data_IF_458587715090
#
_entry.id   IF_458587715090
#
_cell.length_a   1.000
_cell.length_b   1.000
_cell.length_c   1.000
_cell.angle_alpha   90.00
_cell.angle_beta   90.00
_cell.angle_gamma   90.00
#
_symmetry.space_group_name_H-M   'P 1'
#
loop_
_entity.id
_entity.type
_entity.pdbx_description
1 polymer ?
#
# COMPACT_ATOMS: atom_id res chain seq x y z
N UNK A 1 29.07 4.22 11.15
CA UNK A 1 27.41 3.77 11.39
C UNK A 1 27.36 2.48 12.06
N UNK A 2 27.03 2.44 12.67
CA UNK A 2 26.56 0.53 13.67
C UNK A 2 24.81 0.47 13.63
N UNK A 3 25.06 -0.09 13.21
CA UNK A 3 23.20 -0.93 13.24
C UNK A 3 23.20 -1.61 15.33
N UNK A 4 22.28 -1.05 15.45
CA UNK A 4 22.14 -1.70 17.02
C UNK A 4 20.72 -2.58 16.55
N UNK A 5 19.72 -2.46 16.07
CA UNK A 5 18.36 -3.18 16.03
C UNK A 5 18.24 -3.29 14.41
N UNK A 6 18.32 -4.57 14.04
CA UNK A 6 17.91 -4.43 12.52
C UNK A 6 16.61 -4.61 12.20
N UNK A 7 15.51 -5.01 13.44
CA UNK A 7 14.22 -5.15 13.07
C UNK A 7 13.75 -4.51 14.21
N UNK A 8 13.24 -3.26 14.57
CA UNK A 8 12.72 -2.15 15.59
C UNK A 8 11.14 -2.84 15.60
N UNK A 9 10.24 -2.79 14.59
CA UNK A 9 9.31 -2.23 13.91
C UNK A 9 8.46 -3.10 12.54
N UNK A 10 7.45 -3.99 12.40
CA UNK A 10 6.82 -3.83 11.60
C UNK A 10 5.54 -2.89 10.65
N UNK A 11 6.04 -2.20 10.12
CA UNK A 11 5.24 -1.04 8.96
C UNK A 11 4.20 -1.45 8.43
N UNK A 12 3.02 -1.31 8.47
CA UNK A 12 2.05 -0.74 7.65
C UNK A 12 2.11 -0.47 5.91
N UNK A 13 1.91 -0.60 5.28
CA UNK A 13 1.75 -0.04 3.63
C UNK A 13 1.20 1.43 4.12
N UNK A 14 -0.03 1.40 4.82
CA UNK A 14 -0.79 2.88 5.08
C UNK A 14 -0.03 3.54 6.04
N UNK A 15 0.99 3.11 7.45
CA UNK A 15 1.47 3.88 8.08
C UNK A 15 2.83 4.61 7.13
N UNK A 16 3.44 3.68 6.39
CA UNK A 16 4.09 4.02 5.52
C UNK A 16 3.76 5.22 4.70
N UNK A 17 2.53 4.80 3.72
CA UNK A 17 2.05 5.54 3.00
C UNK A 17 1.42 7.60 3.34
N UNK A 18 1.03 7.36 4.57
CA UNK A 18 0.79 8.61 5.65
C UNK A 18 2.40 9.15 5.93
N UNK A 19 2.97 8.36 6.55
CA UNK A 19 4.48 9.14 6.63
C UNK A 19 4.96 9.92 5.32
N UNK A 20 4.97 9.04 4.07
CA UNK A 20 5.73 9.75 3.20
C UNK A 20 4.80 11.30 2.58
N UNK A 21 3.75 11.18 2.93
CA UNK A 21 2.86 12.29 2.52
C UNK A 21 3.21 13.75 3.38
N UNK A 22 3.04 13.16 5.10
CA UNK A 22 3.64 14.57 5.77
C UNK A 22 4.74 14.62 5.57
N UNK A 23 5.94 13.95 4.98
CA UNK A 23 7.44 14.58 4.71
C UNK A 23 7.30 15.10 3.48
N UNK A 24 6.18 14.86 2.46
CA UNK A 24 6.09 15.56 1.31
C UNK A 24 5.59 17.21 1.52
N UNK A 25 4.61 17.20 2.63
CA UNK A 25 3.56 18.54 3.05
C UNK A 25 5.36 19.47 3.32
N UNK A 26 5.93 18.73 4.76
CA UNK A 26 6.59 19.34 5.05
C UNK A 26 7.97 20.12 4.57
N UNK A 27 8.41 19.52 3.46
CA UNK A 27 8.94 20.07 2.44
C UNK A 27 8.31 21.07 1.43
N UNK A 28 7.61 21.08 1.54
CA UNK A 28 6.62 21.51 0.71
C UNK A 28 6.41 23.36 1.52
N UNK A 29 5.93 22.69 2.62
CA UNK A 29 5.83 23.90 3.43
C UNK A 29 6.96 25.30 4.05
N UNK A 30 8.13 24.42 4.24
CA UNK A 30 9.49 24.70 4.29
C UNK A 30 9.42 25.76 3.28
N UNK A 31 9.68 25.52 2.13
CA UNK A 31 10.12 26.08 0.72
C UNK A 31 9.02 27.12 0.39
N UNK A 32 7.36 26.75 0.88
CA UNK A 32 6.54 28.19 0.58
C UNK A 32 6.72 29.26 1.93
N UNK A 33 7.40 28.82 2.80
CA UNK A 33 7.10 29.71 4.02
C UNK A 33 8.42 30.43 3.67
N UNK A 34 9.44 30.65 2.81
CA UNK A 34 10.19 31.57 2.87
C UNK A 34 10.35 32.04 1.53
N UNK A 35 9.78 33.41 1.40
CA UNK A 35 9.56 34.21 0.46
C UNK A 35 10.84 34.23 -0.43
N UNK A 36 10.66 34.86 -1.58
CA UNK A 36 11.66 35.12 -2.69
C UNK A 36 12.99 35.09 -2.75
N UNK A 37 13.79 35.50 -1.38
CA UNK A 37 15.47 36.37 -1.48
C UNK A 37 15.47 35.11 -0.02
N UNK A 38 15.04 33.93 0.10
CA UNK A 38 16.05 33.29 1.26
C UNK A 38 17.11 32.26 0.68
N UNK A 39 18.07 31.90 1.40
CA UNK A 39 18.95 30.93 0.98
C UNK A 39 18.39 30.09 0.40
N UNK A 40 19.03 29.32 -0.53
CA UNK A 40 18.54 27.61 -1.03
C UNK A 40 17.89 27.26 0.20
N UNK A 41 17.49 26.46 0.03
CA UNK A 41 16.52 25.31 1.06
C UNK A 41 17.72 24.39 1.12
N UNK A 42 18.55 23.24 2.39
CA UNK A 42 19.16 21.88 2.35
C UNK A 42 18.22 21.18 1.49
N UNK A 43 19.11 20.67 0.02
CA UNK A 43 18.25 20.60 -0.88
C UNK A 43 18.01 19.08 -0.22
N UNK A 44 16.66 18.57 -0.68
CA UNK A 44 16.30 17.28 -0.17
C UNK A 44 16.84 16.67 -1.18
N UNK A 45 17.71 15.43 -0.90
CA UNK A 45 18.42 14.78 -1.64
C UNK A 45 17.81 14.26 -2.70
N UNK A 46 18.02 14.06 -4.40
CA UNK A 46 18.06 13.54 -5.33
C UNK A 46 17.34 12.16 -5.12
N UNK A 47 18.17 11.64 -4.70
CA UNK A 47 17.51 9.85 -4.24
C UNK A 47 16.42 9.70 -3.57
N UNK A 48 16.34 10.58 -2.36
CA UNK A 48 15.11 10.80 -1.49
C UNK A 48 14.47 10.94 -1.98
N UNK A 49 14.49 12.01 -3.01
CA UNK A 49 12.77 12.83 -4.01
C UNK A 49 12.79 11.28 -4.78
N UNK A 50 13.40 10.73 -5.87
CA UNK A 50 13.27 9.31 -6.24
C UNK A 50 12.04 8.30 -5.71
N UNK A 51 12.99 7.97 -4.45
CA UNK A 51 12.27 6.88 -3.90
C UNK A 51 10.90 6.96 -3.18
N UNK A 52 10.99 8.37 -2.69
CA UNK A 52 9.72 8.54 -2.34
C UNK A 52 8.67 8.62 -3.22
N UNK A 53 8.92 8.98 -4.70
CA UNK A 53 8.24 9.33 -5.91
C UNK A 53 7.65 8.23 -5.93
N UNK A 54 8.56 7.15 -6.28
CA UNK A 54 8.23 5.78 -6.69
C UNK A 54 7.77 4.93 -5.94
N UNK A 55 7.80 5.08 -4.71
CA UNK A 55 7.32 4.13 -3.63
C UNK A 55 5.54 4.59 -3.13
N UNK A 56 5.26 6.22 -3.29
CA UNK A 56 4.12 6.69 -3.81
C UNK A 56 3.39 6.13 -4.51
N UNK A 57 4.13 6.12 -5.72
CA UNK A 57 3.31 5.88 -7.20
C UNK A 57 2.73 3.82 -6.73
N UNK A 58 4.18 3.10 -6.66
CA UNK A 58 3.88 1.85 -6.37
C UNK A 58 2.45 1.84 -5.09
N UNK A 59 2.24 2.71 -4.04
CA UNK A 59 1.29 2.19 -3.31
C UNK A 59 0.10 3.17 -3.64
N UNK A 60 0.06 3.61 -4.65
CA UNK A 60 -1.16 4.10 -5.10
C UNK A 60 -1.39 2.79 -6.32
N UNK A 61 -0.76 2.08 -6.81
CA UNK A 61 -1.25 1.64 -8.20
C UNK A 61 -2.02 0.35 -7.94
N UNK A 62 -2.93 -0.04 -8.74
CA UNK A 62 -3.98 -0.89 -8.67
C UNK A 62 -3.13 -2.58 -8.88
N UNK A 63 -3.38 -3.10 -8.21
CA UNK A 63 -4.27 -3.92 -7.30
C UNK A 63 -4.16 -2.81 -5.57
N UNK A 64 -3.30 -2.01 -5.41
CA UNK A 64 -2.81 -1.76 -3.67
C UNK A 64 -4.49 -0.85 -3.49
N UNK A 65 -4.72 -1.19 -2.58
CA UNK A 65 -6.13 -0.96 -1.50
C UNK A 65 -5.66 0.60 -1.39
N UNK A 66 -4.83 1.22 -1.21
CA UNK A 66 -4.39 2.76 -0.93
C UNK A 66 -5.11 3.67 -2.63
N UNK A 67 -4.45 2.52 -3.16
CA UNK A 67 -5.14 3.78 -4.68
C UNK A 67 -6.67 3.97 -4.66
N UNK A 68 -7.29 3.30 -3.99
CA UNK A 68 -8.77 3.51 -4.09
C UNK A 68 -9.11 4.87 -3.53
N UNK A 69 -10.05 5.41 -4.22
CA UNK A 69 -10.85 6.85 -3.73
C UNK A 69 -12.50 6.93 -3.99
N UNK A 70 -12.89 7.18 -2.51
CA UNK A 70 -12.08 7.79 -1.74
C UNK A 70 -11.27 6.46 -1.03
N UNK A 71 -9.95 6.89 -0.35
CA UNK A 71 -9.54 6.38 0.66
C UNK A 71 -10.00 5.49 2.11
N UNK A 72 -10.35 4.69 1.90
CA UNK A 72 -11.17 3.82 2.93
C UNK A 72 -10.43 3.72 4.50
N UNK A 73 -8.89 4.05 4.26
CA UNK A 73 -8.15 3.78 5.39
C UNK A 73 -8.03 4.96 6.11
N UNK A 74 -8.13 5.25 7.31
CA UNK A 74 -7.73 6.18 8.40
C UNK A 74 -7.29 5.66 9.49
N UNK A 75 -6.50 6.64 10.27
CA UNK A 75 -6.02 6.53 11.98
C UNK A 75 -6.49 5.68 12.81
N UNK A 76 -7.72 5.23 12.51
CA UNK A 76 -8.66 3.64 13.26
C UNK A 76 -8.63 2.85 12.64
N UNK A 77 -8.31 2.75 11.60
CA UNK A 77 -8.27 1.40 10.55
C UNK A 77 -7.74 0.33 11.53
N UNK A 78 -6.47 0.31 11.48
CA UNK A 78 -5.91 -0.04 12.37
C UNK A 78 -6.10 -1.15 13.45
N UNK A 79 -6.84 -0.16 14.82
CA UNK A 79 -7.67 -0.48 15.22
C UNK A 79 -8.24 -1.33 15.35
N UNK A 80 -9.89 -1.09 14.40
CA UNK A 80 -10.72 -1.42 14.32
C UNK A 80 -10.33 -2.81 13.80
N UNK A 81 -10.11 -3.02 12.76
CA UNK A 81 -9.19 -4.21 12.34
C UNK A 81 -9.07 -5.03 12.96
N UNK A 82 -7.70 -4.65 14.40
CA UNK A 82 -7.46 -5.76 15.35
C UNK A 82 -8.41 -6.14 16.06
N UNK A 83 -9.10 -5.61 16.50
CA UNK A 83 -10.81 -5.83 17.23
C UNK A 83 -11.44 -6.74 16.94
N UNK A 84 -12.12 -6.32 15.42
CA UNK A 84 -12.88 -7.11 14.62
C UNK A 84 -12.28 -8.72 14.57
N UNK A 85 -10.84 -8.58 13.95
CA UNK A 85 -10.33 -10.01 14.09
C UNK A 85 -9.88 -10.47 15.07
N UNK A 86 -10.17 -10.20 16.21
CA UNK A 86 -9.73 -10.67 17.69
C UNK A 86 -10.51 -12.20 17.75
N UNK A 87 -11.73 -12.21 17.51
CA UNK A 87 -12.55 -14.10 17.65
C UNK A 87 -11.52 -14.89 16.83
N UNK A 88 -10.75 -14.83 15.70
CA UNK A 88 -9.62 -15.59 15.06
C UNK A 88 -8.47 -15.15 15.17
N UNK A 89 -7.66 -16.49 15.86
CA UNK A 89 -6.20 -16.43 16.09
C UNK A 89 -5.24 -16.46 14.80
N UNK A 90 -5.28 -15.38 14.08
CA UNK A 90 -4.21 -14.77 13.44
C UNK A 90 -2.92 -13.93 14.43
N UNK A 91 -1.84 -14.56 13.48
CA UNK A 91 -0.14 -13.71 13.87
C UNK A 91 -0.79 -12.31 13.06
N UNK A 92 0.46 -11.92 13.46
CA UNK A 92 0.79 -10.36 13.09
C UNK A 92 1.32 -10.00 11.87
N UNK A 93 1.83 -11.18 11.76
CA UNK A 93 2.44 -11.20 9.86
C UNK A 93 0.86 -11.12 9.15
N UNK A 94 0.10 -12.09 9.47
CA UNK A 94 -1.10 -12.17 8.90
C UNK A 94 -1.83 -11.33 8.75
N UNK A 95 -2.10 -10.42 9.92
CA UNK A 95 -2.59 -9.65 10.11
C UNK A 95 -1.97 -8.21 9.01
N UNK A 96 -0.32 -7.98 9.30
CA UNK A 96 0.02 -7.27 8.22
C UNK A 96 -0.41 -7.04 6.87
N UNK A 97 -0.59 -8.83 6.75
CA UNK A 97 -1.06 -8.70 4.83
C UNK A 97 -1.79 -8.59 4.91
N UNK A 98 -3.13 -9.12 5.49
CA UNK A 98 -4.56 -9.09 5.99
C UNK A 98 -4.97 -7.17 5.56
N UNK A 99 -4.37 -6.27 5.82
CA UNK A 99 -3.93 -5.08 5.81
C UNK A 99 -3.55 -4.11 5.09
N UNK A 100 -2.43 -5.16 4.17
CA UNK A 100 -1.59 -4.62 2.72
C UNK A 100 -2.04 -4.89 1.68
N UNK A 101 -3.01 -6.40 1.55
CA UNK A 101 -3.62 -6.27 0.69
C UNK A 101 -4.92 -6.52 0.16
N UNK A 102 -5.79 -6.21 1.10
CA UNK A 102 -7.42 -6.12 1.50
C UNK A 102 -7.73 -7.37 0.91
N UNK A 103 -7.82 -9.06 1.67
CA UNK A 103 -8.26 -9.78 1.13
C UNK A 103 -9.99 -9.68 0.47
N UNK A 104 -10.43 -10.10 -0.13
CA UNK A 104 -11.69 -9.89 -0.92
C UNK A 104 -12.45 -11.38 -1.02
N UNK A 105 -11.81 -12.30 -1.14
CA UNK A 105 -12.56 -13.03 -1.58
C UNK A 105 -11.81 -14.80 -0.78
N UNK A 106 -12.07 -15.81 -0.53
CA UNK A 106 -11.40 -16.91 0.32
C UNK A 106 -10.30 -17.45 -0.31
N UNK A 107 -10.21 -17.65 -1.65
CA UNK A 107 -8.52 -17.33 -2.46
C UNK A 107 -7.49 -16.32 -1.84
N UNK A 108 -7.97 -15.45 -1.59
CA UNK A 108 -6.65 -14.58 -1.57
C UNK A 108 -6.66 -14.59 -0.03
N UNK A 109 -7.60 -15.21 1.56
CA UNK A 109 -7.18 -15.33 2.05
C UNK A 109 -6.13 -16.64 2.52
N UNK A 110 -5.94 -17.91 1.43
CA UNK A 110 -5.28 -18.67 1.48
C UNK A 110 -4.29 -18.56 0.68
N UNK A 111 -3.97 -17.26 0.27
CA UNK A 111 -2.53 -17.10 0.13
C UNK A 111 -1.83 -16.10 0.71
N UNK A 112 -3.09 -16.23 2.11
CA UNK A 112 -2.00 -15.10 3.30
C UNK A 112 -2.09 -15.74 4.41
N UNK A 113 -2.37 -16.69 4.91
CA UNK A 113 -2.52 -17.49 6.08
C UNK A 113 -2.58 -18.84 5.57
N UNK A 114 -1.25 -19.50 6.40
CA UNK A 114 -1.06 -20.88 6.33
C UNK A 114 -1.87 -21.82 7.00
N UNK A 115 -2.30 -23.11 6.18
CA UNK A 115 -3.08 -24.03 6.37
C UNK A 115 -4.91 -23.48 6.46
N UNK A 116 -5.08 -22.74 5.94
CA UNK A 116 -6.48 -22.25 5.86
C UNK A 116 -7.09 -22.94 6.13
N UNK A 117 -7.27 -24.08 5.40
CA UNK A 117 -8.71 -24.98 5.18
C UNK A 117 -8.23 -26.20 6.79
N UNK A 118 -7.15 -25.79 7.34
CA UNK A 118 -7.56 -26.59 8.62
C UNK A 118 -7.29 -25.80 9.70
N UNK A 119 -7.44 -24.55 9.84
CA UNK A 119 -7.26 -23.79 10.37
C UNK A 119 -8.54 -23.28 10.54
N UNK A 120 -9.49 -22.77 9.60
CA UNK A 120 -10.70 -22.09 9.66
C UNK A 120 -11.82 -23.20 8.58
N UNK A 121 -11.76 -24.13 9.15
CA UNK A 121 -12.42 -25.45 7.79
C UNK A 121 -13.80 -24.73 7.70
N UNK A 122 -14.77 -23.72 7.66
CA UNK A 122 -16.03 -23.69 7.99
C UNK A 122 -16.29 -22.63 6.77
N UNK A 123 -16.65 -22.31 5.86
CA UNK A 123 -16.85 -20.92 4.73
C UNK A 123 -17.56 -20.12 4.83
N UNK A 124 -18.57 -20.67 6.09
CA UNK A 124 -19.41 -19.51 6.72
C UNK A 124 -18.23 -18.47 7.62
N UNK A 125 -16.98 -19.10 8.41
CA UNK A 125 -15.72 -19.06 9.26
C UNK A 125 -15.53 -18.12 8.25
N UNK A 126 -14.98 -18.27 7.10
CA UNK A 126 -13.94 -17.50 6.27
C UNK A 126 -15.09 -16.58 5.59
N UNK A 127 -16.04 -16.49 5.30
CA UNK A 127 -17.19 -15.56 4.63
C UNK A 127 -17.18 -14.27 5.99
N UNK A 128 -17.16 -14.74 7.67
CA UNK A 128 -17.07 -13.57 8.20
C UNK A 128 -16.16 -12.74 8.13
N UNK A 129 -14.84 -13.54 8.28
CA UNK A 129 -13.69 -12.76 7.84
C UNK A 129 -13.51 -11.72 7.36
N UNK A 130 -13.97 -12.06 5.91
CA UNK A 130 -13.75 -11.69 5.17
C UNK A 130 -14.82 -10.24 4.97
N UNK A 131 -16.05 -10.23 5.81
CA UNK A 131 -16.89 -9.24 5.99
C UNK A 131 -16.46 -8.16 7.02
N UNK A 132 -15.89 -8.58 8.29
CA UNK A 132 -15.35 -8.05 8.61
C UNK A 132 -13.93 -7.08 8.31
N UNK A 133 -13.61 -7.91 7.36
CA UNK A 133 -12.33 -7.28 6.38
C UNK A 133 -12.87 -5.96 5.68
N UNK A 134 -13.84 -6.43 4.83
CA UNK A 134 -14.57 -5.45 3.65
C UNK A 134 -15.32 -4.14 5.05
N UNK A 135 -15.97 -4.75 6.10
CA UNK A 135 -16.60 -3.41 6.62
C UNK A 135 -15.44 -2.27 7.47
N UNK A 136 -14.56 -2.84 7.14
CA UNK A 136 -12.60 -1.87 8.36
C UNK A 136 -12.04 -1.74 6.91
N UNK A 137 -11.66 -2.18 5.76
CA UNK A 137 -11.19 -2.02 4.94
C UNK A 137 -12.12 -1.29 3.67
N UNK A 138 -13.16 -1.30 3.60
CA UNK A 138 -13.91 -1.11 2.73
C UNK A 138 -13.45 -1.94 1.29
N UNK A 139 -15.11 -2.79 0.90
CA UNK A 139 -15.30 -3.68 -0.59
C UNK A 139 -14.29 -3.28 -1.58
N UNK A 140 -14.04 -3.75 -2.11
CA UNK A 140 -13.18 -3.26 -3.12
C UNK A 140 -14.08 -3.30 -4.57
N UNK A 141 -14.68 -2.38 -5.23
CA UNK A 141 -15.28 -2.47 -6.35
C UNK A 141 -14.61 -3.23 -7.18
N UNK A 142 -14.88 -4.39 -7.70
CA UNK A 142 -13.60 -5.51 -8.75
C UNK A 142 -14.45 -5.12 -9.84
N UNK A 143 -15.11 -4.20 -10.22
CA UNK A 143 -15.38 -3.70 -11.87
C UNK A 143 -14.23 -2.59 -11.58
N UNK A 144 -14.12 -1.68 -10.52
CA UNK A 144 -12.74 -0.42 -11.19
C UNK A 144 -11.87 -0.77 -10.90
N UNK A 145 -11.54 -1.62 -9.77
CA UNK A 145 -9.69 -2.47 -10.09
C UNK A 145 -9.34 -3.17 -10.93
N UNK A 146 -10.02 -4.04 -11.84
CA UNK A 146 -10.19 -4.64 -12.93
C UNK A 146 -9.94 -3.72 -14.07
N UNK A 147 -10.73 -2.47 -14.46
CA UNK A 147 -10.31 -2.08 -15.05
C UNK A 147 -8.82 -1.07 -14.83
N UNK A 148 -8.81 -0.84 -13.66
CA UNK A 148 -7.18 0.03 -13.15
C UNK A 148 -6.35 -0.71 -13.72
N UNK A 149 -6.32 -2.36 -12.93
CA UNK A 149 -5.53 -3.23 -13.15
C UNK A 149 -5.10 -3.33 -14.82
N UNK A 150 -6.03 -3.10 -16.04
CA UNK A 150 -5.87 -3.56 -17.63
C UNK A 150 -5.51 -2.33 -18.25
N UNK A 151 -6.12 -1.19 -17.54
CA UNK A 151 -5.17 0.32 -17.80
C UNK A 151 -3.32 0.27 -17.28
N UNK A 152 -3.38 0.25 -16.36
CA UNK A 152 -1.86 -0.08 -15.90
C UNK A 152 -1.17 -1.21 -16.53
N UNK A 153 -1.38 -2.41 -16.96
CA UNK A 153 -0.96 -2.99 -17.38
C UNK A 153 -0.88 -2.43 -19.16
N UNK A 154 -1.63 -1.86 -19.60
CA UNK A 154 -1.67 -1.36 -20.66
C UNK A 154 -0.33 -0.09 -20.92
N UNK A 155 -0.08 0.70 -20.48
CA UNK A 155 0.78 1.78 -19.55
C UNK A 155 1.73 1.65 -19.42
N UNK A 156 2.30 0.10 -18.83
CA UNK A 156 3.58 -0.63 -18.75
C UNK A 156 4.16 -0.99 -19.72
N UNK A 157 2.81 -1.64 -20.55
CA UNK A 157 3.42 -2.13 -22.25
C UNK A 157 3.65 -1.22 -22.51
N UNK A 158 3.32 0.20 -23.00
CA UNK A 158 3.51 1.13 -23.61
C UNK A 158 4.59 1.81 -23.17
N UNK A 159 4.75 1.88 -22.24
CA UNK A 159 6.20 2.51 -21.92
C UNK A 159 7.50 1.79 -21.71
N UNK A 160 7.48 0.12 -21.48
CA UNK A 160 8.21 -0.66 -22.33
C UNK A 160 8.43 -0.70 -23.90
N UNK A 161 7.61 -0.40 -24.58
CA UNK A 161 7.88 -0.09 -26.09
C UNK A 161 8.48 1.17 -26.30
N UNK A 162 8.57 2.14 -25.71
CA UNK A 162 8.93 3.21 -25.63
C UNK A 162 10.08 3.33 -25.19
N UNK A 163 10.71 2.51 -24.22
CA UNK A 163 12.15 2.24 -23.97
C UNK A 163 13.03 1.57 -24.79
N UNK A 164 12.58 1.22 -25.53
CA UNK A 164 13.23 -0.58 -26.77
C UNK A 164 14.09 1.03 -27.43
N UNK A 165 15.37 1.09 -27.58
CA UNK A 165 16.12 1.97 -28.28
C UNK A 165 15.95 1.41 -29.54
N UNK A 166 16.04 2.14 -30.57
CA UNK A 166 16.13 1.65 -32.02
C UNK A 166 17.39 1.41 -32.24
N UNK A 167 17.89 -0.07 -32.47
CA UNK A 167 19.27 -0.19 -32.66
C UNK A 167 19.47 0.05 -34.08
N UNK A 168 20.28 1.72 -34.12
CA UNK A 168 20.77 1.55 -35.73
C UNK A 168 20.81 0.58 -36.54
N UNK A 169 20.59 -0.07 -37.11
CA UNK A 169 20.97 -0.70 -38.43
C UNK A 169 22.09 -0.01 -39.25
N UNK A 170 23.20 -0.04 -39.11
CA UNK A 170 24.46 -0.20 -39.66
C UNK A 170 24.21 -0.32 -41.51
#
# INVERSE_FOLDING_TARGET
MKILEAQSATLTNYEVYTHLLDQEERFASRTKARGPRAPPVEHRPSNLKTVTKELLNYLREAPSPLGSNPLPYNENTIKKLLEGLRPWNFTKGEILMILNLRPSKPENLNTIIEEMESRFPGDEEQEQILNVIGDVLGRPDGKAESKAMTENANKARLQRERTVPIVEQD
#
